data_IF_287729043721
#
_entry.id   IF_287729043721
#
_cell.length_a   1.000
_cell.length_b   1.000
_cell.length_c   1.000
_cell.angle_alpha   90.00
_cell.angle_beta   90.00
_cell.angle_gamma   90.00
#
_symmetry.space_group_name_H-M   'P 1'
#
loop_
_entity.id
_entity.type
_entity.pdbx_description
1 polymer ?
#
# COMPACT_ATOMS: atom_id res chain seq x y z
N UNK A 1 4.81 26.61 3.14
CA UNK A 1 6.09 25.66 3.22
C UNK A 1 5.69 24.71 2.26
N UNK A 2 4.35 23.93 1.89
CA UNK A 2 4.16 23.00 0.99
C UNK A 2 4.29 23.03 -0.26
N UNK A 3 4.29 23.93 -1.26
CA UNK A 3 4.49 24.40 -2.70
C UNK A 3 5.95 24.50 -2.43
N UNK A 4 6.78 24.91 -1.34
CA UNK A 4 8.85 24.67 -1.34
C UNK A 4 8.90 22.94 -1.52
N UNK A 5 8.36 22.24 -1.07
CA UNK A 5 8.58 20.58 -0.74
C UNK A 5 8.29 20.39 -2.53
N UNK A 6 6.70 20.45 -2.72
CA UNK A 6 6.31 20.26 -4.51
C UNK A 6 7.73 20.89 -5.28
N UNK A 7 7.88 21.72 -5.41
CA UNK A 7 8.97 22.14 -6.09
C UNK A 7 9.93 21.37 -6.06
N UNK A 8 10.36 20.68 -5.48
CA UNK A 8 11.61 19.52 -5.08
C UNK A 8 12.00 18.68 -6.39
N UNK A 9 10.56 17.87 -6.14
CA UNK A 9 10.45 16.86 -7.08
C UNK A 9 10.43 17.42 -8.93
N UNK A 10 9.59 18.12 -9.09
CA UNK A 10 9.74 18.99 -10.53
C UNK A 10 11.40 19.63 -11.11
N UNK A 11 11.86 20.63 -9.90
CA UNK A 11 12.95 20.99 -10.10
C UNK A 11 14.10 19.29 -10.40
N UNK A 12 13.96 18.26 -8.98
CA UNK A 12 15.08 17.23 -10.06
C UNK A 12 14.46 16.80 -11.28
N UNK A 13 12.80 16.51 -11.69
CA UNK A 13 12.87 16.33 -12.95
C UNK A 13 13.44 16.76 -14.04
N UNK A 14 13.30 18.34 -13.53
CA UNK A 14 13.68 19.37 -15.25
C UNK A 14 15.22 19.04 -15.16
N UNK A 15 16.07 19.04 -13.93
CA UNK A 15 17.65 18.76 -14.08
C UNK A 15 17.96 17.62 -14.57
N UNK A 16 17.36 16.46 -14.29
CA UNK A 16 16.99 15.04 -14.88
C UNK A 16 17.20 14.93 -16.28
N UNK A 17 16.00 15.63 -16.77
CA UNK A 17 15.90 16.00 -18.27
C UNK A 17 17.16 16.72 -18.90
N UNK A 18 17.28 17.74 -18.64
CA UNK A 18 18.63 18.63 -18.79
C UNK A 18 19.91 17.75 -18.80
N UNK A 19 20.51 16.84 -17.66
CA UNK A 19 21.57 16.04 -17.83
C UNK A 19 21.01 14.71 -16.99
N UNK A 20 20.82 13.66 -18.10
CA UNK A 20 20.42 12.67 -18.13
C UNK A 20 21.50 11.31 -17.46
N UNK A 21 22.39 11.99 -17.67
CA UNK A 21 23.78 10.84 -17.17
C UNK A 21 23.56 10.68 -15.60
N UNK A 22 22.77 11.44 -15.16
CA UNK A 22 22.48 11.50 -13.59
C UNK A 22 21.52 10.94 -13.29
N UNK A 23 20.97 10.31 -14.10
CA UNK A 23 19.66 9.09 -13.68
C UNK A 23 20.70 8.19 -12.64
N UNK A 24 21.92 7.50 -13.11
CA UNK A 24 21.92 6.34 -12.18
C UNK A 24 22.04 6.92 -10.30
N UNK A 25 22.69 8.18 -10.18
CA UNK A 25 22.97 8.20 -9.12
C UNK A 25 21.04 8.67 -8.47
N UNK A 26 20.76 9.16 -9.09
CA UNK A 26 19.64 9.76 -8.70
C UNK A 26 18.16 8.37 -8.47
N UNK A 27 18.86 7.89 -9.14
CA UNK A 27 18.23 5.95 -8.61
C UNK A 27 18.43 5.43 -7.36
N UNK A 28 19.58 6.25 -6.83
CA UNK A 28 19.86 5.31 -5.43
C UNK A 28 19.91 6.32 -4.33
N UNK A 29 19.47 7.63 -4.78
CA UNK A 29 19.13 8.68 -3.63
C UNK A 29 17.43 8.61 -3.27
N UNK A 30 17.51 8.84 -2.12
CA UNK A 30 16.27 8.96 -1.45
C UNK A 30 15.28 9.62 -2.54
N UNK A 31 13.85 9.57 -2.40
CA UNK A 31 12.61 10.01 -3.76
C UNK A 31 13.04 11.47 -3.68
N UNK A 32 12.92 12.44 -4.11
CA UNK A 32 12.71 13.89 -3.71
C UNK A 32 11.08 14.10 -3.27
N UNK A 33 10.80 14.63 -2.49
CA UNK A 33 9.07 15.13 -1.90
C UNK A 33 8.49 15.86 -2.63
N UNK A 34 7.50 15.48 -3.09
CA UNK A 34 6.56 16.56 -4.15
C UNK A 34 6.13 15.15 -5.45
N UNK A 35 6.83 13.97 -5.28
CA UNK A 35 6.57 12.81 -6.20
C UNK A 35 4.98 13.00 -7.11
N UNK A 36 4.01 13.10 -5.81
CA UNK A 36 2.65 13.30 -6.42
C UNK A 36 2.37 13.99 -7.24
N UNK A 37 2.96 15.59 -7.24
CA UNK A 37 3.25 16.38 -8.18
C UNK A 37 3.38 16.28 -9.84
N UNK A 38 4.43 15.31 -9.67
CA UNK A 38 5.15 14.87 -11.32
C UNK A 38 3.94 13.98 -11.42
N UNK A 39 3.25 12.91 -10.57
CA UNK A 39 2.04 12.31 -11.13
C UNK A 39 1.13 12.37 -11.89
N UNK A 40 0.30 14.15 -11.59
CA UNK A 40 -0.38 14.57 -11.94
C UNK A 40 -0.04 15.28 -13.50
N UNK A 41 1.37 15.65 -13.03
CA UNK A 41 1.70 16.53 -14.63
C UNK A 41 1.59 15.19 -15.61
N UNK A 42 2.28 14.28 -15.44
CA UNK A 42 1.79 13.13 -16.17
C UNK A 42 0.46 12.71 -16.81
N UNK A 43 -0.12 12.57 -15.83
CA UNK A 43 -1.68 12.30 -16.07
C UNK A 43 -2.97 13.37 -16.25
N UNK A 44 -1.84 14.59 -17.23
CA UNK A 44 -2.61 15.43 -17.28
C UNK A 44 -3.92 16.17 -16.38
N UNK A 45 -3.04 16.32 -15.52
CA UNK A 45 -4.15 16.87 -14.28
C UNK A 45 -4.16 18.58 -14.32
N UNK A 46 -4.91 19.04 -14.71
CA UNK A 46 -4.99 20.40 -15.38
C UNK A 46 -4.82 21.45 -14.13
N UNK A 47 -5.29 21.31 -13.18
CA UNK A 47 -4.73 22.16 -11.48
C UNK A 47 -3.15 21.51 -11.26
N UNK A 48 -2.58 20.50 -11.98
CA UNK A 48 -1.43 20.50 -11.64
C UNK A 48 -0.22 20.97 -12.47
N UNK A 49 -0.98 20.89 -14.02
CA UNK A 49 -0.26 22.28 -14.90
C UNK A 49 -0.39 23.60 -14.66
N UNK A 50 -1.44 23.56 -13.97
CA UNK A 50 -1.53 25.56 -13.67
C UNK A 50 -0.29 25.98 -12.62
N UNK A 51 -0.79 24.84 -11.65
CA UNK A 51 -0.22 25.09 -10.30
C UNK A 51 2.14 24.87 -10.80
N UNK A 52 2.03 23.94 -11.91
CA UNK A 52 3.50 23.85 -12.24
C UNK A 52 4.12 25.41 -12.84
N UNK A 53 3.38 25.72 -13.79
CA UNK A 53 3.34 27.39 -14.73
C UNK A 53 3.68 28.15 -13.79
N UNK A 54 3.25 28.45 -12.25
CA UNK A 54 3.01 29.24 -11.50
C UNK A 54 4.49 29.15 -10.65
N UNK A 55 4.88 28.24 -10.95
CA UNK A 55 6.25 27.88 -9.91
C UNK A 55 7.49 28.19 -10.61
N UNK A 56 7.66 27.34 -11.93
CA UNK A 56 8.89 27.80 -12.62
C UNK A 56 8.75 28.39 -13.59
N UNK A 57 7.99 29.21 -13.94
CA UNK A 57 7.37 30.18 -15.02
C UNK A 57 7.75 29.16 -16.88
N UNK A 58 7.78 28.08 -16.79
CA UNK A 58 7.88 27.47 -18.17
C UNK A 58 6.93 26.80 -18.79
N UNK A 59 7.13 26.28 -19.96
CA UNK A 59 5.75 25.85 -20.77
C UNK A 59 5.10 24.45 -19.88
N UNK A 60 3.71 24.44 -20.40
CA UNK A 60 3.00 23.29 -19.43
C UNK A 60 4.01 22.01 -20.01
N UNK A 61 4.07 21.78 -21.36
CA UNK A 61 4.31 20.49 -21.94
C UNK A 61 5.72 20.29 -21.58
N UNK A 62 7.06 21.32 -21.48
CA UNK A 62 8.34 21.07 -20.87
C UNK A 62 8.17 20.09 -19.38
N UNK A 63 7.01 20.76 -18.74
CA UNK A 63 6.84 19.95 -17.30
C UNK A 63 6.22 18.94 -16.81
N UNK A 64 5.44 18.65 -18.35
CA UNK A 64 5.40 16.96 -18.55
C UNK A 64 5.63 16.33 -18.87
N UNK A 65 6.80 16.50 -19.81
CA UNK A 65 7.89 16.24 -20.28
C UNK A 65 9.14 15.36 -19.38
N UNK A 66 9.47 16.04 -18.36
CA UNK A 66 10.46 16.40 -17.38
C UNK A 66 9.71 15.05 -16.77
N UNK A 67 8.20 15.69 -16.21
CA UNK A 67 7.70 14.68 -15.45
C UNK A 67 7.87 13.19 -16.15
N UNK A 68 7.22 13.06 -16.95
CA UNK A 68 7.56 11.81 -17.60
C UNK A 68 8.42 10.96 -17.81
N UNK A 69 9.68 11.37 -18.08
CA UNK A 69 10.85 11.66 -18.02
C UNK A 69 11.56 10.63 -16.86
N UNK A 70 11.62 11.36 -15.18
CA UNK A 70 11.75 11.25 -14.61
C UNK A 70 11.00 10.05 -13.76
N UNK A 71 9.88 9.83 -14.65
CA UNK A 71 8.76 8.42 -14.03
C UNK A 71 9.43 7.47 -14.49
N UNK A 72 9.60 7.28 -15.37
CA UNK A 72 10.42 6.22 -16.41
C UNK A 72 11.17 5.78 -16.24
N UNK A 73 12.70 7.00 -15.86
CA UNK A 73 13.69 6.89 -15.36
C UNK A 73 13.97 6.71 -14.06
N UNK A 74 13.01 6.94 -12.85
CA UNK A 74 13.92 7.12 -11.78
C UNK A 74 12.70 5.48 -11.08
N UNK A 75 11.30 6.16 -11.07
CA UNK A 75 10.26 5.07 -10.34
C UNK A 75 10.27 3.88 -11.41
N UNK A 76 10.44 3.82 -12.03
CA UNK A 76 9.99 2.82 -13.57
C UNK A 76 11.09 1.61 -14.06
N UNK A 77 12.57 2.30 -13.67
CA UNK A 77 13.27 1.61 -13.54
C UNK A 77 13.36 0.47 -13.79
N UNK A 78 14.40 -0.89 -14.01
CA UNK A 78 14.19 -2.60 -13.48
C UNK A 78 14.26 -3.09 -12.50
N UNK A 79 15.56 -2.11 -11.45
CA UNK A 79 15.42 -2.26 -9.77
C UNK A 79 14.82 -1.64 -9.20
N UNK A 80 13.81 -1.15 -9.33
CA UNK A 80 13.31 -0.33 -8.55
C UNK A 80 12.18 -0.98 -7.89
N UNK A 81 12.26 -1.03 -6.12
CA UNK A 81 11.14 -1.67 -5.48
C UNK A 81 9.77 -1.26 -5.69
N UNK A 82 8.82 -1.91 -5.05
CA UNK A 82 7.55 -1.74 -5.17
C UNK A 82 7.02 -0.36 -4.41
N UNK A 83 7.47 0.14 -3.43
CA UNK A 83 6.87 1.30 -3.28
C UNK A 83 7.69 2.70 -3.79
N UNK A 84 8.79 2.11 -4.52
CA UNK A 84 9.53 3.50 -5.00
C UNK A 84 8.76 3.25 -6.80
N UNK A 85 8.21 2.29 -7.18
CA UNK A 85 7.59 2.23 -8.26
C UNK A 85 6.52 2.83 -7.97
N UNK A 86 5.87 2.97 -6.88
CA UNK A 86 4.65 3.81 -6.63
C UNK A 86 4.87 5.21 -6.10
N UNK A 87 6.19 5.33 -6.14
CA UNK A 87 6.89 6.79 -6.06
C UNK A 87 6.28 7.59 -4.05
N UNK A 88 6.76 6.45 -3.73
CA UNK A 88 6.74 6.23 -2.06
C UNK A 88 7.55 5.90 -1.20
N UNK A 89 7.96 6.38 0.10
CA UNK A 89 8.76 5.96 1.17
C UNK A 89 7.74 4.43 1.84
N UNK A 90 8.42 3.71 2.79
CA UNK A 90 7.71 3.09 3.41
C UNK A 90 6.70 3.22 4.77
N UNK A 91 6.87 4.64 5.34
CA UNK A 91 5.67 4.94 5.82
C UNK A 91 4.25 5.19 5.27
N UNK A 92 4.69 4.88 3.83
CA UNK A 92 3.21 6.31 3.29
C UNK A 92 2.04 5.18 3.77
N UNK A 93 0.80 5.45 3.80
CA UNK A 93 -0.41 5.08 4.42
C UNK A 93 -0.93 4.45 2.53
N UNK A 94 -2.24 3.72 3.33
CA UNK A 94 -2.86 2.70 1.89
C UNK A 94 -3.83 3.95 1.10
N UNK A 95 -4.24 5.15 1.64
CA UNK A 95 -4.89 6.12 0.87
C UNK A 95 -3.54 6.42 0.11
N UNK A 96 -2.40 6.92 0.47
CA UNK A 96 -1.49 7.46 -0.70
C UNK A 96 -1.20 6.66 -1.46
N UNK A 97 -0.88 5.14 -1.33
CA UNK A 97 -0.54 4.32 -2.02
C UNK A 97 -1.66 4.09 -3.07
N UNK A 98 -3.26 4.10 -2.96
CA UNK A 98 -3.90 3.81 -3.98
C UNK A 98 -3.64 5.17 -4.84
N UNK A 99 -3.72 6.56 -4.19
CA UNK A 99 -3.72 7.70 -4.96
C UNK A 99 -2.81 7.80 -5.57
N UNK A 100 -1.85 7.39 -5.50
CA UNK A 100 -0.43 7.44 -6.32
C UNK A 100 0.06 6.44 -7.32
N UNK A 101 -1.01 5.45 -6.88
CA UNK A 101 -1.23 4.15 -8.27
C UNK A 101 -2.60 4.52 -9.10
N UNK A 102 -3.31 5.66 -9.15
CA UNK A 102 -4.25 5.91 -9.88
C UNK A 102 -3.98 7.07 -10.91
N UNK A 103 -3.02 7.91 -10.62
CA UNK A 103 -2.20 8.70 -11.45
C UNK A 103 -1.91 8.10 -12.21
N UNK A 104 -0.79 6.77 -11.57
CA UNK A 104 0.45 6.20 -12.77
C UNK A 104 -0.83 5.14 -13.39
N UNK A 105 -1.91 4.85 -13.47
CA UNK A 105 -2.77 4.04 -14.14
C UNK A 105 -3.03 4.92 -15.18
N UNK A 106 -3.89 6.33 -14.98
CA UNK A 106 -4.38 7.08 -15.68
C UNK A 106 -3.25 7.37 -17.21
N UNK A 107 -2.21 7.61 -16.42
CA UNK A 107 -1.54 8.01 -17.27
C UNK A 107 -0.76 6.59 -18.10
N UNK A 108 -0.43 5.62 -18.00
CA UNK A 108 -0.02 4.13 -18.47
C UNK A 108 -1.22 3.30 -19.13
N UNK A 109 -2.42 4.10 -19.07
CA UNK A 109 -3.93 3.50 -19.80
C UNK A 109 -3.30 2.55 -20.90
N UNK A 110 -3.97 1.91 -21.51
CA UNK A 110 -3.55 1.67 -23.02
C UNK A 110 -4.83 1.94 -23.90
N UNK A 111 -5.39 2.58 -23.35
CA UNK A 111 -6.69 3.54 -23.89
C UNK A 111 -6.05 4.61 -24.82
N UNK A 112 -5.09 5.17 -23.98
CA UNK A 112 -4.85 6.41 -24.09
C UNK A 112 -3.14 6.16 -24.87
N UNK A 113 -3.02 5.07 -24.96
CA UNK A 113 -1.62 5.17 -25.86
C UNK A 113 -1.33 3.53 -26.17
N UNK A 114 -1.39 3.11 -27.16
CA UNK A 114 -1.21 2.03 -27.49
C UNK A 114 0.46 1.34 -27.73
N UNK A 115 1.38 1.94 -27.12
CA UNK A 115 2.74 1.60 -27.09
C UNK A 115 2.26 0.41 -26.11
N UNK A 116 3.33 -0.49 -26.30
CA UNK A 116 3.30 -2.04 -25.79
C UNK A 116 4.30 -1.76 -24.70
N UNK A 117 5.47 -1.33 -24.37
CA UNK A 117 5.95 -0.79 -23.25
C UNK A 117 5.41 -0.09 -22.33
N UNK A 118 4.29 1.13 -22.53
CA UNK A 118 3.73 1.58 -21.49
C UNK A 118 2.52 0.21 -20.81
N UNK A 119 2.10 -0.32 -21.63
CA UNK A 119 1.13 -1.62 -21.28
C UNK A 119 2.05 -2.77 -20.21
N UNK A 120 3.34 -2.61 -20.25
CA UNK A 120 4.30 -3.38 -19.81
C UNK A 120 4.50 -2.65 -18.36
N UNK A 121 4.76 -1.42 -18.02
CA UNK A 121 4.97 -0.46 -17.52
C UNK A 121 3.51 -0.40 -16.67
N UNK A 122 2.55 -0.82 -16.85
CA UNK A 122 0.94 -0.49 -16.04
C UNK A 122 1.15 -1.99 -15.95
N UNK A 123 1.22 -3.16 -15.80
CA UNK A 123 1.68 -4.52 -15.25
C UNK A 123 2.49 -4.26 -14.31
N UNK A 124 3.59 -3.76 -14.33
CA UNK A 124 4.73 -3.54 -13.23
C UNK A 124 3.83 -3.07 -12.18
N UNK A 125 3.58 -2.20 -12.43
CA UNK A 125 2.85 -1.24 -11.25
C UNK A 125 1.44 -1.41 -10.42
N UNK A 126 1.31 -2.27 -11.40
CA UNK A 126 -0.05 -3.09 -10.65
C UNK A 126 0.23 -4.13 -9.74
N UNK A 127 1.32 -4.80 -10.45
CA UNK A 127 2.07 -5.90 -9.76
C UNK A 127 2.42 -5.28 -8.24
N UNK A 128 3.06 -4.21 -8.21
CA UNK A 128 3.87 -3.51 -7.42
C UNK A 128 3.13 -2.88 -6.17
N UNK A 129 1.67 -2.78 -6.96
CA UNK A 129 0.61 -1.79 -5.68
C UNK A 129 -0.29 -3.47 -4.85
N UNK A 130 -0.52 -4.52 -6.16
CA UNK A 130 -0.84 -5.83 -5.25
C UNK A 130 -0.26 -6.09 -4.19
N UNK A 131 1.04 -5.92 -4.58
CA UNK A 131 1.95 -6.95 -3.42
C UNK A 131 2.17 -6.08 -2.06
N UNK A 132 2.23 -4.45 -2.26
CA UNK A 132 2.05 -3.67 -0.92
C UNK A 132 0.84 -3.86 -0.03
N UNK A 133 -0.42 -3.85 -1.25
CA UNK A 133 -1.77 -4.06 -0.59
C UNK A 133 -1.83 -5.52 0.21
N UNK A 134 -1.32 -6.09 -0.21
CA UNK A 134 -0.92 -7.47 -0.04
C UNK A 134 0.01 -7.45 1.55
N UNK A 135 0.48 -6.96 2.14
CA UNK A 135 1.63 -7.16 2.85
C UNK A 135 1.61 -6.17 3.69
N UNK A 136 0.28 -5.38 3.41
CA UNK A 136 -0.23 -3.73 4.54
C UNK A 136 -1.63 -5.00 5.19
N UNK A 137 -2.11 -5.92 4.54
CA UNK A 137 -3.52 -6.17 4.88
C UNK A 137 -3.10 -7.31 6.12
N UNK A 138 -1.96 -8.14 5.43
CA UNK A 138 -1.37 -9.37 6.43
C UNK A 138 -0.40 -8.75 7.92
N UNK A 139 -0.10 -7.19 7.90
CA UNK A 139 0.46 -7.11 9.14
C UNK A 139 -0.73 -5.97 9.79
N UNK A 140 -1.90 -5.65 9.34
CA UNK A 140 -2.81 -5.18 9.74
C UNK A 140 -3.76 -6.71 10.88
N UNK A 141 -4.12 -7.49 9.83
CA UNK A 141 -4.50 -8.79 10.48
C UNK A 141 -3.55 -9.43 11.77
N UNK A 142 -2.12 -9.24 11.19
CA UNK A 142 -1.43 -9.57 12.57
C UNK A 142 -1.52 -8.71 14.19
N UNK A 143 -1.80 -7.58 13.71
CA UNK A 143 -1.25 -6.46 14.82
C UNK A 143 -3.13 -7.05 15.51
N UNK A 144 -4.10 -7.21 15.09
CA UNK A 144 -5.63 -7.41 15.52
C UNK A 144 -4.92 -8.45 16.16
N UNK A 145 -4.59 -9.43 15.29
CA UNK A 145 -4.71 -11.37 16.07
C UNK A 145 -3.69 -11.11 17.45
N UNK A 146 -2.89 -10.00 17.49
CA UNK A 146 -1.64 -9.66 19.00
C UNK A 146 -2.45 -9.30 19.63
N UNK A 147 -3.33 -8.24 19.08
CA UNK A 147 -4.72 -7.53 20.37
C UNK A 147 -5.46 -8.53 21.33
N UNK A 148 -5.80 -9.65 20.46
CA UNK A 148 -6.59 -10.74 20.58
C UNK A 148 -5.87 -11.41 21.65
N UNK A 149 -5.03 -11.25 22.84
CA UNK A 149 -5.08 -12.48 23.89
C UNK A 149 -6.41 -13.06 24.27
N UNK A 150 -6.25 -14.03 24.75
CA UNK A 150 -7.06 -15.13 25.06
C UNK A 150 -7.82 -14.71 26.04
N UNK A 151 -9.13 -14.63 26.90
CA UNK A 151 -9.48 -14.82 27.74
C UNK A 151 -9.32 -16.46 28.30
N UNK A 152 -8.17 -16.40 28.90
CA UNK A 152 -8.48 -17.95 29.40
C UNK A 152 -9.48 -18.26 30.44
N UNK A 153 -10.86 -19.11 30.07
CA UNK A 153 -11.84 -18.58 30.59
C UNK A 153 -11.84 -19.98 31.36
N UNK A 154 -10.94 -19.94 32.47
CA UNK A 154 -10.16 -21.23 33.09
C UNK A 154 -11.51 -20.97 33.93
N UNK A 155 -12.66 -21.98 33.62
CA UNK A 155 -13.70 -22.63 34.32
C UNK A 155 -13.16 -23.94 35.10
N UNK A 156 -13.24 -22.99 36.32
CA UNK A 156 -12.58 -24.06 37.29
C UNK A 156 -13.26 -25.68 37.66
N UNK A 157 -13.02 -26.66 37.59
CA UNK A 157 -13.73 -27.28 37.86
C UNK A 157 -14.16 -27.35 39.68
N UNK A 158 -15.74 -27.20 39.33
CA UNK A 158 -16.49 -27.73 40.53
C UNK A 158 -16.18 -28.90 41.35
N UNK A 159 -15.20 -28.25 42.30
CA UNK A 159 -15.41 -29.72 44.20
C UNK A 159 -16.68 -30.23 44.25
N UNK A 160 -16.73 -30.93 43.76
CA UNK A 160 -17.47 -31.96 44.44
C UNK A 160 -16.82 -32.46 45.85
N UNK A 161 -17.78 -32.27 46.81
CA UNK A 161 -18.00 -32.45 48.29
C UNK A 161 -18.66 -33.89 48.38
N UNK A 162 -18.62 -34.95 48.44
CA UNK A 162 -19.20 -35.83 48.91
C UNK A 162 -19.32 -35.82 50.39
N UNK A 163 -20.84 -35.92 50.86
CA UNK A 163 -20.71 -35.81 52.33
C UNK A 163 -22.10 -36.91 52.57
N UNK A 164 -22.15 -37.57 53.17
CA UNK A 164 -23.56 -38.66 53.78
C UNK A 164 -23.91 -39.28 53.08
N UNK A 165 -23.43 -41.16 53.24
CA UNK A 165 -23.99 -41.97 54.68
C UNK A 165 -24.90 -43.04 54.01
N UNK A 166 -24.51 -44.81 53.57
CA UNK A 166 -24.29 -45.46 54.75
C UNK A 166 -25.53 -45.30 55.71
N UNK A 167 -26.19 -46.08 55.88
CA UNK A 167 -27.03 -47.43 56.02
C UNK A 167 -28.43 -47.29 56.06
N UNK A 168 -29.49 -47.50 55.99
CA UNK A 168 -29.73 -49.20 56.48
C UNK A 168 -31.29 -49.47 55.59
N UNK A 169 -30.82 -50.47 54.65
CA UNK A 169 -31.50 -51.75 54.82
C UNK A 169 -32.71 -52.06 55.66
N UNK A 170 -33.92 -52.41 54.65
CA UNK A 170 -34.39 -54.06 54.77
C UNK A 170 -35.61 -53.74 53.85
N UNK A 171 -35.50 -54.99 53.19
CA UNK A 171 -37.37 -55.95 53.00
C UNK A 171 -37.73 -54.82 52.00
N UNK A 172 -38.68 -55.69 50.96
CA UNK A 172 -38.66 -57.26 50.75
C UNK A 172 -39.47 -57.12 49.33
N UNK A 173 -39.04 -57.98 48.53
CA UNK A 173 -39.79 -58.20 47.26
C UNK A 173 -40.34 -59.67 47.36
N UNK A 174 -41.81 -59.87 46.65
CA UNK A 174 -41.56 -60.67 46.32
C UNK A 174 -42.99 -59.87 44.42
N UNK A 175 -42.29 -60.31 43.13
CA UNK A 175 -42.52 -61.51 41.95
C UNK A 175 -43.83 -61.81 42.40
N UNK A 176 -44.63 -61.57 41.19
CA UNK A 176 -45.01 -62.56 40.22
C UNK A 176 -45.96 -61.76 38.36
N UNK A 177 -45.50 -62.36 37.92
CA UNK A 177 -46.02 -63.09 36.32
C UNK A 177 -47.07 -62.52 35.68
N UNK A 178 -46.80 -61.84 34.24
CA UNK A 178 -46.73 -62.44 33.06
C UNK A 178 -48.04 -63.20 32.97
N UNK A 179 -49.15 -62.69 31.89
CA UNK A 179 -48.97 -62.56 30.67
C UNK A 179 -49.80 -62.04 29.50
#
# INVERSE_FOLDING_TARGET
>A
MRRRRQAQALSAAVDLLRIPSQARMMRSAPLPPGILLLLRLAAEDGEALLDAENITKRAREYHRDAAIFFIEQILLASNSDAYRMLGLDKTATTAEMRRHMAYLLKWLHPDRNTDPHKGRLARRVLHAWNELSAARRAMEDKLAAGQSKPETRARSPARRRPMYSQEEMTSRAPQTAKQ
#
